data_IF_372394066550
#
_entry.id   IF_372394066550
#
_cell.length_a   1.000
_cell.length_b   1.000
_cell.length_c   1.000
_cell.angle_alpha   90.00
_cell.angle_beta   90.00
_cell.angle_gamma   90.00
#
_symmetry.space_group_name_H-M   'P 1'
#
loop_
_entity.id
_entity.type
_entity.pdbx_description
1 polymer ?
#
# COMPACT_ATOMS: atom_id res chain seq x y z
N UNK A 1 23.96 12.98 39.67
CA UNK A 1 22.79 11.84 39.44
C UNK A 1 21.83 13.00 39.07
N UNK A 2 21.28 13.66 39.54
CA UNK A 2 20.50 14.96 39.01
C UNK A 2 20.26 14.49 37.22
N UNK A 3 21.15 15.21 36.94
CA UNK A 3 21.14 15.18 35.30
C UNK A 3 20.99 14.27 34.81
N UNK A 4 21.59 13.14 34.62
CA UNK A 4 21.29 11.74 34.38
C UNK A 4 20.17 11.44 34.48
N UNK A 5 19.12 11.83 35.39
CA UNK A 5 17.95 11.53 35.69
C UNK A 5 16.88 12.29 34.45
N UNK A 6 17.28 13.51 34.37
CA UNK A 6 17.08 14.51 33.50
C UNK A 6 17.03 13.89 32.17
N UNK A 7 18.37 13.17 31.57
CA UNK A 7 18.61 13.05 30.38
C UNK A 7 17.82 11.56 29.56
N UNK A 8 17.68 10.94 31.09
CA UNK A 8 17.00 9.78 31.09
C UNK A 8 15.30 10.10 30.80
N UNK A 9 14.83 10.73 31.60
CA UNK A 9 13.30 11.33 31.27
C UNK A 9 12.87 11.79 30.07
N UNK A 10 14.56 12.82 29.33
CA UNK A 10 14.29 13.47 28.07
C UNK A 10 13.99 12.25 26.51
N UNK A 11 15.37 11.30 27.28
CA UNK A 11 15.22 10.40 26.08
C UNK A 11 14.18 9.72 26.02
N UNK A 12 13.04 8.96 27.03
CA UNK A 12 12.05 8.59 27.35
C UNK A 12 11.17 9.11 26.14
N UNK A 13 10.74 10.95 26.29
CA UNK A 13 9.70 11.72 25.46
C UNK A 13 9.89 11.44 24.10
N UNK A 14 11.42 11.19 23.52
CA UNK A 14 11.65 11.58 22.05
C UNK A 14 10.90 9.96 21.68
N UNK A 15 10.88 8.81 22.27
CA UNK A 15 10.66 7.68 22.00
C UNK A 15 8.88 7.48 22.20
N UNK A 16 8.14 8.54 22.21
CA UNK A 16 6.84 8.12 21.96
C UNK A 16 6.05 9.22 21.14
N UNK A 17 6.71 9.68 20.39
CA UNK A 17 6.45 10.38 19.12
C UNK A 17 6.83 9.74 17.60
N UNK A 18 6.83 8.42 18.32
CA UNK A 18 6.77 7.37 16.80
C UNK A 18 5.22 7.67 15.94
N UNK A 19 5.37 8.18 15.11
CA UNK A 19 4.56 8.80 14.06
C UNK A 19 4.24 7.63 13.02
N UNK A 20 3.50 6.26 12.94
CA UNK A 20 2.59 6.13 12.61
C UNK A 20 1.87 6.29 11.32
N UNK A 21 1.96 5.69 10.14
CA UNK A 21 1.36 6.33 8.78
C UNK A 21 0.18 5.96 9.36
N UNK A 22 -1.26 7.12 9.22
CA UNK A 22 -2.24 7.19 9.74
C UNK A 22 -3.40 6.35 8.29
N UNK A 23 -4.05 5.41 8.83
CA UNK A 23 -5.24 5.04 7.43
C UNK A 23 -5.80 6.00 7.01
N UNK A 24 -6.37 5.70 5.32
CA UNK A 24 -6.85 6.38 5.07
C UNK A 24 -8.25 6.11 4.59
N UNK A 25 -9.35 6.20 4.67
CA UNK A 25 -10.84 5.81 4.95
C UNK A 25 -10.54 5.87 2.53
N UNK A 26 -10.62 4.74 2.57
CA UNK A 26 -11.44 4.04 0.67
C UNK A 26 -12.66 4.74 0.31
N UNK A 27 -12.52 6.09 -0.25
CA UNK A 27 -13.81 6.18 -1.51
C UNK A 27 -14.08 5.40 -2.38
N UNK A 28 -13.97 4.28 -2.75
CA UNK A 28 -14.21 2.99 -3.81
C UNK A 28 -14.34 2.05 -3.25
N UNK A 29 -15.34 1.50 -3.89
CA UNK A 29 -16.03 0.03 -4.09
C UNK A 29 -14.76 -0.90 -3.95
N UNK A 30 -14.59 -1.81 -3.21
CA UNK A 30 -13.44 -3.16 -2.74
C UNK A 30 -14.28 -4.18 -3.60
N UNK A 31 -14.35 -5.09 -4.63
CA UNK A 31 -14.87 -6.28 -4.88
C UNK A 31 -14.39 -7.18 -4.29
N UNK A 32 -14.91 -7.37 -2.98
CA UNK A 32 -15.24 -8.83 -1.73
C UNK A 32 -15.84 -9.25 -2.67
N UNK A 33 -15.09 -10.50 -3.60
CA UNK A 33 -14.98 -11.36 -4.16
C UNK A 33 -15.72 -12.35 -2.83
N UNK A 34 -16.66 -13.13 -2.92
CA UNK A 34 -16.45 -13.88 -1.52
C UNK A 34 -15.94 -14.99 -1.89
N UNK A 35 -15.15 -15.30 -2.86
CA UNK A 35 -13.94 -16.05 -3.71
C UNK A 35 -12.67 -16.08 -2.25
N UNK A 36 -12.80 -17.64 -1.91
CA UNK A 36 -11.61 -17.81 -1.15
C UNK A 36 -10.13 -17.88 -1.92
N UNK A 37 -10.20 -18.05 -2.99
CA UNK A 37 -9.42 -18.20 -3.92
C UNK A 37 -9.41 -17.07 -5.00
N UNK A 38 -8.63 -16.18 -5.25
CA UNK A 38 -8.89 -15.10 -6.14
C UNK A 38 -7.90 -15.74 -7.77
N UNK A 39 -8.70 -15.87 -8.87
CA UNK A 39 -7.84 -16.65 -10.14
C UNK A 39 -7.21 -15.38 -10.94
N UNK A 40 -6.30 -15.25 -11.66
CA UNK A 40 -5.67 -14.28 -12.75
C UNK A 40 -7.05 -14.11 -13.90
N UNK A 41 -8.24 -15.24 -14.23
CA UNK A 41 -8.86 -14.84 -15.00
C UNK A 41 -10.47 -14.04 -14.61
N UNK A 42 -10.17 -13.67 -13.28
CA UNK A 42 -11.11 -13.04 -12.99
C UNK A 42 -11.03 -11.48 -12.97
N UNK A 43 -9.65 -11.30 -13.21
CA UNK A 43 -9.09 -9.80 -13.53
C UNK A 43 -9.00 -9.64 -14.64
N UNK A 44 -8.92 -8.24 -15.23
CA UNK A 44 -8.92 -7.40 -16.29
C UNK A 44 -10.25 -6.92 -16.62
N UNK A 45 -10.49 -6.52 -17.86
CA UNK A 45 -11.39 -5.62 -18.31
C UNK A 45 -12.23 -4.44 -17.32
N UNK A 46 -11.05 -4.24 -16.76
CA UNK A 46 -11.23 -3.21 -15.40
C UNK A 46 -11.47 -3.37 -14.03
N UNK A 47 -11.44 -4.72 -13.48
CA UNK A 47 -10.90 -5.87 -12.56
C UNK A 47 -9.55 -5.97 -12.15
N UNK A 48 -9.21 -4.75 -11.25
CA UNK A 48 -7.55 -4.82 -11.20
C UNK A 48 -6.88 -5.10 -9.99
N UNK A 49 -6.61 -5.87 -9.78
CA UNK A 49 -5.78 -6.40 -7.82
C UNK A 49 -4.33 -5.30 -7.81
N UNK A 50 -4.74 -4.41 -6.94
CA UNK A 50 -3.34 -3.63 -6.83
C UNK A 50 -2.84 -4.28 -5.25
N UNK A 51 -1.20 -4.35 -4.65
CA UNK A 51 -1.28 -4.40 -3.61
C UNK A 51 0.26 -4.74 -3.42
N UNK A 52 0.26 -4.37 -2.23
CA UNK A 52 1.79 -3.65 -1.79
C UNK A 52 2.61 -5.25 -1.77
N UNK A 53 3.71 -4.70 -2.60
CA UNK A 53 5.00 -5.72 -3.04
C UNK A 53 6.20 -5.01 -1.95
N UNK A 54 6.18 -4.82 -1.23
CA UNK A 54 7.15 -4.43 0.66
C UNK A 54 7.58 -6.14 0.68
N UNK A 55 9.46 -5.92 0.58
CA UNK A 55 9.89 -7.22 0.86
C UNK A 55 9.83 -7.60 2.42
N UNK A 56 10.11 -8.86 2.46
CA UNK A 56 10.60 -9.41 4.13
C UNK A 56 11.28 -8.91 4.86
N UNK A 57 12.11 -7.58 4.60
CA UNK A 57 13.13 -6.47 5.18
C UNK A 57 11.51 -5.38 5.74
N UNK A 58 11.07 -4.74 4.72
CA UNK A 58 10.23 -3.71 5.30
C UNK A 58 9.07 -4.39 5.84
N UNK A 59 8.77 -5.92 6.15
CA UNK A 59 7.60 -6.82 6.68
C UNK A 59 7.85 -6.78 8.20
N UNK A 60 9.13 -6.80 8.39
CA UNK A 60 9.50 -6.90 9.67
C UNK A 60 9.46 -5.32 11.26
N UNK A 61 9.34 -4.45 10.62
CA UNK A 61 9.31 -3.19 10.99
C UNK A 61 8.20 -2.79 11.02
N UNK A 62 7.00 -3.57 10.48
CA UNK A 62 5.76 -2.77 10.08
C UNK A 62 5.87 -1.02 9.66
N UNK A 63 6.40 -0.84 8.92
CA UNK A 63 6.58 0.71 8.32
C UNK A 63 6.40 0.75 7.35
N UNK A 64 6.07 -0.24 6.22
CA UNK A 64 6.14 -0.33 5.19
C UNK A 64 4.16 -0.88 4.50
N UNK A 65 3.63 0.51 4.90
CA UNK A 65 1.91 0.87 5.02
C UNK A 65 2.42 2.19 3.97
N UNK A 66 1.18 1.67 2.80
CA UNK A 66 1.07 2.51 1.65
C UNK A 66 -0.38 2.77 1.90
N UNK A 67 -0.44 4.63 1.66
CA UNK A 67 -1.85 5.33 1.72
C UNK A 67 -1.33 5.74 0.12
N UNK A 68 -2.97 5.24 -0.72
CA UNK A 68 -2.95 5.28 -2.13
C UNK A 68 -3.94 6.32 -1.92
N UNK A 69 -3.87 7.37 -2.84
CA UNK A 69 -4.58 8.37 -4.17
C UNK A 69 -4.89 7.47 -5.38
N UNK A 70 -5.77 7.61 -6.12
CA UNK A 70 -6.11 7.23 -7.81
C UNK A 70 -6.91 8.25 -8.00
N UNK A 71 -6.50 9.48 -8.93
CA UNK A 71 -7.55 10.24 -9.77
C UNK A 71 -7.97 11.24 -8.37
N UNK A 72 -6.71 11.64 -8.03
CA UNK A 72 -7.35 12.59 -6.21
C UNK A 72 -8.30 11.62 -5.29
N UNK A 73 -8.68 10.67 -5.38
CA UNK A 73 -9.49 9.88 -4.37
C UNK A 73 -8.98 8.56 -3.89
N UNK A 74 -8.91 8.92 -2.27
CA UNK A 74 -8.20 8.19 -1.52
C UNK A 74 -8.87 6.30 -1.95
N UNK A 75 -7.89 5.91 -2.02
CA UNK A 75 -8.05 4.14 -2.78
C UNK A 75 -8.02 3.56 -1.05
N UNK A 76 -7.32 3.87 -0.09
CA UNK A 76 -7.20 3.59 1.14
C UNK A 76 -5.51 3.18 1.65
N UNK A 77 -5.73 3.03 2.70
CA UNK A 77 -4.09 1.67 3.11
C UNK A 77 -4.20 0.03 2.91
N UNK A 78 -2.97 0.41 1.76
CA UNK A 78 -2.66 -1.20 1.79
C UNK A 78 -1.25 -1.20 2.69
N UNK A 79 -1.35 -2.62 3.81
CA UNK A 79 -0.44 -3.03 4.43
C UNK A 79 0.15 -3.93 3.42
N UNK A 80 1.53 -4.11 4.05
CA UNK A 80 2.26 -4.86 3.52
C UNK A 80 1.40 -6.31 3.59
N UNK A 81 2.09 -7.41 2.07
CA UNK A 81 0.79 -8.36 2.26
C UNK A 81 -0.47 -8.33 2.37
N UNK A 82 -1.05 -7.20 1.61
CA UNK A 82 -2.46 -7.10 1.78
C UNK A 82 -2.57 -6.76 0.05
N UNK A 83 -3.93 -6.86 -0.06
CA UNK A 83 -4.54 -6.35 -1.86
C UNK A 83 -5.64 -6.09 -1.58
N UNK A 84 -5.87 -5.22 -2.70
CA UNK A 84 -7.56 -5.11 -3.05
C UNK A 84 -7.57 -5.15 -4.30
N UNK A 85 -8.81 -5.55 -4.41
CA UNK A 85 -9.83 -5.45 -6.14
C UNK A 85 -10.54 -4.33 -5.99
N UNK A 86 -10.12 -3.67 -7.17
CA UNK A 86 -11.45 -2.17 -7.83
C UNK A 86 -11.70 -2.22 -9.16
N UNK A 87 -13.13 -1.71 -9.26
CA UNK A 87 -13.30 -1.37 -10.33
C UNK A 87 -12.67 0.08 -11.15
N UNK A 88 -11.76 -0.27 -11.83
CA UNK A 88 -10.66 0.81 -12.67
C UNK A 88 -11.37 0.89 -13.98
N UNK A 89 -11.36 2.58 -14.86
CA UNK A 89 -11.84 3.10 -15.76
C UNK A 89 -10.66 2.00 -16.61
N UNK A 90 -11.11 2.18 -17.92
CA UNK A 90 -9.84 2.70 -19.10
C UNK A 90 -9.21 3.50 -19.00
N UNK A 91 -8.24 3.75 -19.45
CA UNK A 91 -7.66 4.94 -19.74
C UNK A 91 -6.66 5.39 -18.62
N UNK A 92 -5.86 6.74 -18.91
CA UNK A 92 -4.86 6.99 -17.50
C UNK A 92 -5.89 7.43 -16.55
N UNK A 93 -4.48 7.19 -15.43
CA UNK A 93 -5.15 6.69 -13.97
C UNK A 93 -3.79 7.57 -13.43
N UNK A 94 -4.13 8.57 -12.02
CA UNK A 94 -2.52 9.32 -11.50
C UNK A 94 -2.58 8.60 -9.83
N UNK A 95 -1.99 8.07 -10.34
CA UNK A 95 -1.28 7.21 -9.01
C UNK A 95 -0.11 8.25 -7.46
N UNK A 96 -0.74 8.67 -6.46
CA UNK A 96 -0.35 9.48 -5.73
C UNK A 96 -0.04 8.76 -4.30
N UNK A 97 1.24 7.78 -4.25
CA UNK A 97 1.09 7.23 -3.29
C UNK A 97 2.26 7.76 -1.88
N UNK A 98 1.75 7.37 -0.29
CA UNK A 98 2.92 8.33 0.23
C UNK A 98 2.88 6.81 1.42
N UNK A 99 4.20 6.46 1.57
CA UNK A 99 5.16 5.96 2.55
C UNK A 99 5.31 6.86 3.99
N UNK A 100 5.40 5.93 4.98
CA UNK A 100 5.97 6.65 5.90
C UNK A 100 7.33 5.90 6.87
N UNK A 101 8.20 6.25 6.89
CA UNK A 101 9.53 5.22 6.92
C UNK A 101 10.03 6.16 8.35
N UNK A 102 11.42 6.08 8.05
CA UNK A 102 12.17 7.29 8.88
C UNK A 102 12.17 8.70 8.38
N UNK A 103 12.00 8.86 7.05
CA UNK A 103 11.26 9.95 6.37
C UNK A 103 10.12 9.83 5.40
N UNK A 104 9.10 10.79 5.37
CA UNK A 104 8.37 10.75 4.47
C UNK A 104 8.70 10.59 2.96
N UNK A 105 7.59 9.48 2.43
CA UNK A 105 8.10 9.26 1.21
C UNK A 105 6.76 9.35 0.33
N UNK A 106 7.06 10.28 -0.87
CA UNK A 106 5.74 10.38 -1.56
C UNK A 106 5.91 10.70 -2.83
N UNK A 107 5.30 9.80 -3.96
CA UNK A 107 5.62 9.66 -5.34
C UNK A 107 4.53 9.63 -5.55
N UNK A 108 4.38 9.86 -7.39
CA UNK A 108 3.40 9.87 -8.19
C UNK A 108 3.60 9.55 -9.47
N UNK A 109 2.62 8.68 -9.89
CA UNK A 109 2.94 7.94 -11.42
C UNK A 109 1.51 7.99 -12.02
N UNK A 110 1.67 8.23 -13.22
CA UNK A 110 0.86 8.12 -14.56
C UNK A 110 1.11 6.08 -15.03
N UNK A 111 -0.27 5.24 -15.40
CA UNK A 111 -0.14 4.64 -15.75
C UNK A 111 -1.54 4.49 -16.54
N UNK A 112 -1.46 3.72 -17.95
CA UNK A 112 -2.78 3.16 -18.77
C UNK A 112 -3.21 2.13 -18.20
N UNK A 113 -4.41 2.06 -17.90
CA UNK A 113 -5.24 0.85 -17.73
C UNK A 113 -6.09 0.15 -19.27
N UNK A 114 -5.71 -1.01 -19.38
CA UNK A 114 -6.35 -1.20 -20.40
C UNK A 114 -7.54 -2.89 -20.30
N UNK A 115 -7.98 -3.46 -21.27
CA UNK A 115 -8.69 -4.58 -21.10
C UNK A 115 -7.56 -6.01 -20.41
N UNK A 116 -6.82 -5.52 -20.21
CA UNK A 116 -5.26 -6.50 -20.48
C UNK A 116 -4.35 -6.33 -18.88
N UNK A 117 -4.88 -5.51 -18.07
CA UNK A 117 -4.45 -4.92 -17.04
C UNK A 117 -5.46 -5.70 -16.11
N UNK A 118 -3.91 -6.61 -15.05
CA UNK A 118 -5.07 -7.44 -14.23
C UNK A 118 -4.53 -7.06 -12.69
N UNK A 119 -3.05 -6.53 -12.78
CA UNK A 119 -2.56 -7.01 -11.69
C UNK A 119 -1.53 -5.49 -11.76
N UNK A 120 -1.03 -5.01 -10.43
CA UNK A 120 -0.34 -3.68 -10.45
C UNK A 120 0.09 -3.93 -8.56
N UNK A 121 1.28 -3.65 -8.81
CA UNK A 121 2.15 -3.97 -7.67
C UNK A 121 2.60 -2.49 -7.31
N UNK A 122 2.17 -2.36 -6.23
CA UNK A 122 3.06 -0.79 -5.56
C UNK A 122 4.26 -1.35 -4.32
N UNK A 123 5.55 -0.65 -4.51
CA UNK A 123 6.33 -0.84 -3.19
C UNK A 123 7.03 0.23 -2.77
N UNK A 124 7.28 -0.06 -1.73
CA UNK A 124 8.44 1.30 -0.70
C UNK A 124 9.32 1.08 -1.84
N UNK A 125 10.49 1.90 -2.20
CA UNK A 125 11.86 1.35 -1.96
C UNK A 125 12.46 2.69 -0.75
N UNK A 126 13.80 2.12 -0.97
CA UNK A 126 14.08 3.52 0.49
C UNK A 126 14.27 4.96 0.11
N UNK A 127 13.72 5.57 -0.86
CA UNK A 127 13.60 6.39 -0.60
C UNK A 127 12.06 6.74 -1.64
N UNK A 128 11.54 6.34 -2.00
CA UNK A 128 10.67 6.62 -3.21
C UNK A 128 8.96 5.65 -2.86
N UNK A 129 8.49 5.17 -3.86
CA UNK A 129 7.68 4.26 -3.92
C UNK A 129 7.87 3.70 -5.58
N UNK A 130 7.87 2.22 -5.81
CA UNK A 130 7.80 2.27 -7.49
C UNK A 130 6.62 1.40 -7.78
N UNK A 131 5.74 1.70 -8.39
CA UNK A 131 4.58 1.02 -9.29
C UNK A 131 4.75 0.43 -10.73
N UNK A 132 4.49 -0.96 -10.43
CA UNK A 132 4.26 -1.75 -11.76
C UNK A 132 2.90 -2.80 -11.95
N UNK A 133 2.85 -2.77 -13.07
CA UNK A 133 1.81 -3.16 -14.15
C UNK A 133 2.80 -4.74 -14.13
N UNK A 134 1.94 -5.81 -13.75
CA UNK A 134 2.71 -7.25 -13.62
C UNK A 134 1.54 -8.07 -14.22
N UNK A 135 0.38 -7.95 -14.41
CA UNK A 135 -0.46 -8.77 -14.44
C UNK A 135 -0.05 -10.54 -13.94
N UNK A 136 0.59 -10.36 -13.23
CA UNK A 136 0.86 -11.71 -12.11
C UNK A 136 1.15 -11.48 -10.63
N UNK A 137 0.25 -12.34 -10.22
CA UNK A 137 0.40 -12.64 -8.51
C UNK A 137 1.44 -12.49 -8.11
N UNK A 138 1.74 -11.91 -6.62
CA UNK A 138 2.98 -12.28 -5.94
C UNK A 138 2.99 -13.51 -5.75
N UNK A 139 4.42 -13.77 -5.31
CA UNK A 139 4.81 -15.04 -5.08
C UNK A 139 4.30 -15.30 -3.57
N UNK A 140 3.88 -16.34 -3.22
CA UNK A 140 2.91 -17.00 -2.42
C UNK A 140 2.24 -15.95 -1.89
N UNK A 141 1.02 -15.26 -2.91
CA UNK A 141 -0.32 -14.71 -3.13
C UNK A 141 -1.19 -15.35 -1.78
N UNK A 142 -1.29 -16.72 -1.77
CA UNK A 142 -1.70 -17.78 -0.75
C UNK A 142 -2.10 -16.99 0.87
N UNK A 143 -0.45 -16.08 0.93
CA UNK A 143 0.04 -15.60 2.15
C UNK A 143 -0.92 -14.13 2.23
N UNK A 144 -1.03 -13.66 0.97
CA UNK A 144 -1.77 -12.33 1.15
C UNK A 144 -3.18 -12.11 2.09
N UNK A 145 -3.11 -10.56 2.51
CA UNK A 145 -5.13 -10.82 2.66
C UNK A 145 -5.72 -9.79 1.92
N UNK A 146 -7.11 -9.85 1.82
CA UNK A 146 -8.10 -8.99 1.33
C UNK A 146 -7.69 -7.54 2.42
N UNK A 147 -7.33 -6.06 1.66
CA UNK A 147 -7.57 -4.97 2.41
C UNK A 147 -8.66 -4.52 2.96
N UNK A 148 -8.76 -4.23 4.22
CA UNK A 148 -9.81 -3.54 5.19
C UNK A 148 -9.97 -2.51 4.28
N UNK A 149 -11.73 -1.85 4.69
CA UNK A 149 -11.89 -0.08 4.16
C UNK A 149 -11.98 0.25 5.19
N UNK A 150 -10.66 0.98 5.12
CA UNK A 150 -10.09 1.98 6.29
C UNK A 150 -8.88 2.92 5.56
#
# INVERSE_FOLDING_TARGET
MKNIRIIIASFSFILLTSCALKPITSEYTFIKTNIENVELNDLGNGNVLIYNGANILHKMDNTARLNIWLDQKPLGQIRPSEYVIINLKKGKHHFKVLHIDVVNMRSEHEIEIDNKTKVIKIKPTITSNKLEITNEFPKNFDKFKYAEKR
#
